data_IF_553811104591
#
_entry.id   IF_553811104591
#
_cell.length_a   1.000
_cell.length_b   1.000
_cell.length_c   1.000
_cell.angle_alpha   90.00
_cell.angle_beta   90.00
_cell.angle_gamma   90.00
#
_symmetry.space_group_name_H-M   'P 1'
#
loop_
_entity.id
_entity.type
_entity.pdbx_description
1 polymer ?
#
# COMPACT_ATOMS: atom_id res chain seq x y z
N UNK A 1 2.06 -8.30 5.53
CA UNK A 1 0.97 -6.99 4.50
C UNK A 1 1.86 -6.23 3.64
N UNK A 2 1.68 -6.08 2.68
CA UNK A 2 2.42 -5.21 1.60
C UNK A 2 1.68 -4.02 1.04
N UNK A 3 2.38 -2.76 0.52
CA UNK A 3 1.84 -1.80 0.11
C UNK A 3 2.38 -1.32 -1.15
N UNK A 4 1.76 -1.46 -2.39
CA UNK A 4 2.15 -0.68 -3.45
C UNK A 4 1.79 0.18 -3.23
N UNK A 5 2.99 1.29 -3.79
CA UNK A 5 2.60 2.40 -3.63
C UNK A 5 3.61 3.04 -4.92
N UNK A 6 3.66 4.34 -5.02
CA UNK A 6 5.21 5.06 -5.52
C UNK A 6 4.73 6.99 -4.98
N UNK A 7 6.53 6.48 -4.72
CA UNK A 7 6.61 8.18 -4.16
C UNK A 7 5.57 9.52 -4.52
N UNK A 8 5.10 9.78 -5.77
CA UNK A 8 4.73 11.06 -5.92
C UNK A 8 3.41 10.82 -6.32
N UNK A 9 2.63 9.85 -5.18
CA UNK A 9 1.06 9.55 -5.39
C UNK A 9 0.69 10.11 -4.47
N UNK A 10 -0.24 11.18 -4.22
CA UNK A 10 -0.56 11.97 -3.40
C UNK A 10 -1.91 10.88 -2.02
N UNK A 11 -2.24 10.04 -2.56
CA UNK A 11 -2.78 8.97 -2.62
C UNK A 11 -2.22 7.91 -1.48
N UNK A 12 -1.21 7.46 -2.03
CA UNK A 12 0.02 6.71 -1.84
C UNK A 12 0.79 7.60 -0.53
N UNK A 13 0.73 8.30 -0.22
CA UNK A 13 1.56 9.23 0.32
C UNK A 13 0.71 9.43 1.91
N UNK A 14 -0.78 9.83 1.52
CA UNK A 14 -1.52 9.31 2.62
C UNK A 14 -1.99 8.33 3.25
N UNK A 15 -1.27 7.33 2.66
CA UNK A 15 -1.29 5.76 3.12
C UNK A 15 0.07 5.96 4.46
N UNK A 16 1.04 5.95 3.50
CA UNK A 16 2.00 5.87 4.40
C UNK A 16 2.52 7.07 5.63
N UNK A 17 1.49 8.14 5.60
CA UNK A 17 1.86 9.02 6.81
C UNK A 17 0.95 8.72 7.87
N UNK A 18 -0.57 7.63 7.37
CA UNK A 18 -0.79 6.83 8.53
C UNK A 18 -0.41 5.91 8.96
N UNK A 19 0.52 5.10 8.45
CA UNK A 19 1.33 4.21 8.86
C UNK A 19 2.49 4.87 10.01
N UNK A 20 3.44 5.73 9.32
CA UNK A 20 4.16 6.73 10.26
C UNK A 20 3.41 7.29 11.37
N UNK A 21 2.73 7.67 11.14
CA UNK A 21 1.75 8.18 12.29
C UNK A 21 1.38 7.19 13.37
N UNK A 22 1.35 5.53 13.17
CA UNK A 22 1.06 4.47 13.95
C UNK A 22 2.39 4.26 14.51
N UNK A 23 3.58 4.57 14.05
CA UNK A 23 4.27 3.80 14.30
C UNK A 23 5.24 2.47 14.15
N UNK A 24 4.21 2.17 12.60
CA UNK A 24 4.53 0.74 11.95
C UNK A 24 5.26 0.13 10.34
N UNK A 25 5.45 1.83 10.11
CA UNK A 25 6.07 1.71 8.86
C UNK A 25 6.82 0.47 8.24
N UNK A 26 7.62 -0.01 9.48
CA UNK A 26 8.42 -0.78 9.38
C UNK A 26 7.82 -2.65 9.21
N UNK A 27 6.71 -2.40 9.65
CA UNK A 27 5.88 -3.31 9.63
C UNK A 27 5.25 -3.96 8.03
N UNK A 28 5.42 -3.23 7.16
CA UNK A 28 4.82 -3.33 5.95
C UNK A 28 5.87 -3.55 5.22
N UNK A 29 5.57 -4.31 3.94
CA UNK A 29 6.67 -4.47 2.90
C UNK A 29 6.04 -3.51 2.01
N UNK A 30 7.16 -2.01 1.85
CA UNK A 30 7.02 -1.37 0.98
C UNK A 30 7.32 -1.29 -0.30
N UNK A 31 6.34 -1.59 -1.27
CA UNK A 31 6.70 -1.66 -2.78
C UNK A 31 6.22 -0.44 -3.91
N UNK A 32 7.48 0.16 -3.78
CA UNK A 32 7.24 1.15 -5.09
C UNK A 32 7.53 0.87 -6.65
N UNK A 33 6.00 0.79 -7.05
CA UNK A 33 6.19 0.64 -8.35
C UNK A 33 7.04 1.29 -9.26
N UNK A 34 7.45 2.83 -9.24
CA UNK A 34 8.28 3.28 -10.04
C UNK A 34 8.98 3.40 -9.88
N UNK A 35 10.25 3.03 -8.25
CA UNK A 35 11.40 2.66 -8.30
C UNK A 35 11.81 1.37 -8.79
N UNK A 36 10.89 0.07 -8.47
CA UNK A 36 11.29 -1.41 -8.85
C UNK A 36 10.04 -1.42 -9.98
N UNK A 37 10.58 -1.82 -10.86
CA UNK A 37 9.67 -2.35 -12.06
C UNK A 37 8.74 -3.52 -11.91
N UNK A 38 9.95 -4.23 -11.09
CA UNK A 38 9.11 -5.51 -11.04
C UNK A 38 7.82 -5.98 -9.90
N UNK A 39 7.72 -4.61 -9.06
CA UNK A 39 7.17 -4.86 -8.63
C UNK A 39 5.69 -3.96 -9.07
N UNK A 40 5.75 -3.27 -9.93
CA UNK A 40 4.55 -2.87 -10.93
C UNK A 40 4.30 -4.17 -11.63
N UNK A 41 4.92 -5.06 -12.04
CA UNK A 41 4.61 -6.49 -13.09
C UNK A 41 3.79 -7.24 -11.56
N UNK A 42 4.14 -7.62 -10.51
CA UNK A 42 3.72 -8.11 -10.12
C UNK A 42 2.55 -7.65 -9.41
N UNK A 43 2.16 -6.26 -9.68
CA UNK A 43 0.63 -5.42 -9.19
C UNK A 43 -0.13 -5.65 -10.16
N UNK A 44 0.55 -5.60 -11.38
CA UNK A 44 -1.02 -5.87 -12.33
C UNK A 44 -0.87 -7.59 -12.31
N UNK A 45 -0.34 -8.79 -12.00
CA UNK A 45 -0.51 -9.84 -11.92
C UNK A 45 -1.61 -10.19 -11.27
N UNK A 46 -1.22 -9.48 -9.79
CA UNK A 46 -2.47 -9.98 -9.14
C UNK A 46 -3.60 -8.86 -8.91
N UNK A 47 -3.51 -7.92 -10.06
CA UNK A 47 -4.75 -7.05 -9.86
C UNK A 47 -5.48 -7.07 -11.03
N UNK A 48 -4.59 -6.50 -12.13
CA UNK A 48 -5.35 -6.62 -13.68
C UNK A 48 -4.93 -5.11 -13.87
N UNK A 49 -4.41 -4.53 -12.72
CA UNK A 49 -3.78 -2.79 -13.19
C UNK A 49 -3.33 -2.55 -12.46
N UNK A 50 -2.75 -1.37 -12.59
CA UNK A 50 -1.73 -0.82 -11.47
C UNK A 50 -1.76 0.45 -10.88
N UNK A 51 -2.87 0.31 -10.18
CA UNK A 51 -3.92 1.54 -9.86
C UNK A 51 -2.71 1.35 -8.20
N UNK A 52 -2.73 2.67 -7.15
CA UNK A 52 -2.01 2.19 -6.63
C UNK A 52 -2.74 3.53 -5.24
N UNK A 53 -2.94 3.41 -4.57
CA UNK A 53 -2.63 2.72 -3.13
C UNK A 53 -3.26 1.04 -3.39
N UNK A 54 -2.57 0.20 -3.11
CA UNK A 54 -3.24 -1.30 -3.07
C UNK A 54 -2.33 -1.90 -1.62
N UNK A 55 -3.07 -2.20 -0.61
CA UNK A 55 -2.70 -3.13 0.00
C UNK A 55 -3.01 -4.70 -0.02
N UNK A 56 -2.20 -5.22 0.21
CA UNK A 56 -2.37 -7.03 0.59
C UNK A 56 -2.05 -7.75 1.82
N UNK A 57 -2.99 -7.85 2.33
CA UNK A 57 -2.61 -9.03 3.38
C UNK A 57 -3.51 -9.96 3.63
N UNK A 58 -2.85 -10.96 4.26
CA UNK A 58 -3.39 -12.31 4.24
C UNK A 58 -4.20 -12.80 2.71
N UNK A 59 -3.43 -12.41 1.89
CA UNK A 59 -4.08 -12.77 0.58
C UNK A 59 -5.17 -12.12 -0.47
N UNK A 60 -5.81 -11.53 1.01
CA UNK A 60 -6.72 -10.42 0.67
C UNK A 60 -6.12 -9.07 0.18
N UNK A 61 -6.68 -8.55 -0.64
CA UNK A 61 -6.23 -7.10 -1.60
C UNK A 61 -7.59 -6.17 -1.01
N UNK A 62 -7.08 -4.65 -0.96
CA UNK A 62 -7.81 -3.70 -0.57
C UNK A 62 -7.33 -2.41 -1.38
N UNK A 63 -7.49 -1.54 -1.98
CA UNK A 63 -7.42 -0.34 -3.12
C UNK A 63 -8.12 0.77 -1.91
N UNK A 64 -8.20 1.94 -2.70
CA UNK A 64 -8.90 3.02 -1.96
C UNK A 64 -8.02 3.30 -0.74
N UNK A 65 -7.56 4.89 -0.94
CA UNK A 65 -6.73 5.20 0.13
C UNK A 65 -7.37 5.52 1.65
N UNK A 66 -8.72 5.91 1.59
CA UNK A 66 -9.67 5.81 2.89
C UNK A 66 -9.88 4.37 3.57
N UNK A 67 -9.79 3.36 2.59
CA UNK A 67 -10.28 1.75 3.38
C UNK A 67 -8.98 1.67 3.74
N UNK A 68 -8.12 1.89 3.17
CA UNK A 68 -6.65 1.38 3.43
C UNK A 68 -6.54 1.91 4.72
N UNK A 69 -6.69 3.42 4.99
CA UNK A 69 -6.21 4.05 5.94
C UNK A 69 -7.42 3.62 7.70
N UNK A 70 -8.41 3.02 7.19
CA UNK A 70 -9.31 2.80 8.29
C UNK A 70 -8.67 1.84 8.41
N UNK A 71 -8.78 0.61 7.68
CA UNK A 71 -7.87 -1.00 8.03
C UNK A 71 -6.71 -0.81 8.93
N UNK A 72 -5.97 0.10 9.10
CA UNK A 72 -4.73 0.25 9.43
C UNK A 72 -4.87 0.77 10.46
N UNK A 73 -5.56 1.43 10.77
CA UNK A 73 -6.37 2.39 11.90
C UNK A 73 -6.97 1.30 13.05
N UNK A 74 -7.50 0.36 12.66
CA UNK A 74 -8.60 -0.50 13.06
C UNK A 74 -7.29 -1.47 13.33
N UNK A 75 -6.59 -1.93 13.07
CA UNK A 75 -5.74 -3.24 12.96
C UNK A 75 -4.33 -2.57 14.33
N UNK A 76 -3.88 -1.37 13.63
CA UNK A 76 -2.70 -1.38 14.68
C UNK A 76 -2.86 -0.37 15.71
N UNK A 77 -4.48 0.06 16.33
CA UNK A 77 -4.64 0.62 17.24
C UNK A 77 -5.39 0.17 18.21
#
# INVERSE_FOLDING_TARGET
MELYYYEACGFSQAVLNTLRNLKVLDQVGLKDIREHPEFEAELIERTGNKTVPYLVVEGKTMKESETIKKYLVSRFL
#
